data_IF_511105431859
#
_entry.id   IF_511105431859
#
_cell.length_a   1.000
_cell.length_b   1.000
_cell.length_c   1.000
_cell.angle_alpha   90.00
_cell.angle_beta   90.00
_cell.angle_gamma   90.00
#
_symmetry.space_group_name_H-M   'P 1'
#
loop_
_entity.id
_entity.type
_entity.pdbx_description
1 polymer ?
#
# COMPACT_ATOMS: atom_id res chain seq x y z
N UNK A 1 7.41 19.33 -21.08
CA UNK A 1 6.20 18.68 -22.89
C UNK A 1 5.59 19.74 -23.75
N UNK A 2 5.87 19.69 -24.95
CA UNK A 2 5.27 20.13 -25.75
C UNK A 2 4.05 19.86 -25.98
N UNK A 3 3.37 18.89 -25.04
CA UNK A 3 1.69 18.58 -24.81
C UNK A 3 0.97 19.40 -23.54
N UNK A 4 2.07 20.00 -22.67
CA UNK A 4 1.52 20.50 -21.16
C UNK A 4 0.18 21.98 -21.56
N UNK A 5 -0.68 21.43 -20.54
CA UNK A 5 -1.88 22.27 -20.77
C UNK A 5 -1.33 23.92 -20.06
N UNK A 6 -0.27 23.89 -18.72
CA UNK A 6 -0.21 24.79 -18.23
C UNK A 6 1.26 24.41 -17.72
N UNK A 7 2.53 25.39 -17.70
CA UNK A 7 3.97 25.73 -17.85
C UNK A 7 3.80 26.82 -16.92
N UNK A 8 4.54 26.26 -15.36
CA UNK A 8 5.15 27.67 -14.53
C UNK A 8 6.38 27.73 -14.55
N UNK A 9 7.42 28.46 -14.63
CA UNK A 9 8.62 28.13 -14.74
C UNK A 9 9.18 29.64 -13.51
N UNK A 10 10.47 29.48 -12.52
CA UNK A 10 10.58 30.54 -12.17
C UNK A 10 11.65 29.58 -11.42
N UNK A 11 12.31 30.06 -9.98
CA UNK A 11 13.14 30.00 -9.58
C UNK A 11 13.75 29.47 -8.10
N UNK A 12 14.10 29.05 -7.34
CA UNK A 12 14.61 28.47 -6.31
C UNK A 12 15.68 29.04 -5.97
N UNK A 13 15.86 30.00 -5.53
CA UNK A 13 17.41 30.56 -4.76
C UNK A 13 18.10 29.39 -3.60
N UNK A 14 19.60 29.12 -4.71
CA UNK A 14 20.26 28.20 -3.52
C UNK A 14 20.30 28.33 -2.10
N UNK A 15 20.55 27.74 -1.24
CA UNK A 15 20.89 27.99 -0.14
C UNK A 15 19.97 27.35 1.45
N UNK A 16 20.15 28.03 2.52
CA UNK A 16 19.44 27.48 3.56
C UNK A 16 18.99 28.68 4.16
N UNK A 17 18.03 28.02 5.04
CA UNK A 17 17.18 29.42 5.98
C UNK A 17 17.79 30.60 6.74
N UNK A 18 19.08 29.67 7.46
CA UNK A 18 20.30 30.08 8.18
C UNK A 18 21.23 31.01 7.19
N UNK A 19 21.24 30.83 6.16
CA UNK A 19 21.73 31.59 5.22
C UNK A 19 23.34 31.32 5.29
N UNK A 20 23.78 29.79 5.51
CA UNK A 20 24.78 29.79 5.69
C UNK A 20 25.60 29.23 4.42
N UNK A 21 24.94 28.48 3.84
CA UNK A 21 24.87 28.02 2.09
C UNK A 21 24.93 29.41 1.30
N UNK A 22 23.76 30.42 1.37
CA UNK A 22 23.39 31.24 0.61
C UNK A 22 22.15 31.34 1.41
N UNK A 23 21.21 32.40 0.93
CA UNK A 23 19.70 32.90 1.25
C UNK A 23 19.09 32.11 0.36
N UNK A 24 18.24 31.22 0.86
CA UNK A 24 16.82 30.53 0.77
C UNK A 24 15.96 31.61 1.20
N UNK A 25 14.62 31.98 0.50
CA UNK A 25 13.65 32.94 0.78
C UNK A 25 12.86 31.17 1.28
N UNK A 26 12.24 31.78 2.85
CA UNK A 26 10.87 30.70 3.42
C UNK A 26 9.81 31.42 3.87
N UNK A 27 8.64 30.61 2.89
CA UNK A 27 7.66 31.20 3.84
C UNK A 27 6.82 30.07 4.33
N UNK A 28 5.78 30.41 5.07
CA UNK A 28 4.87 29.54 6.03
C UNK A 28 4.18 28.56 4.78
N UNK A 29 3.89 27.68 5.09
CA UNK A 29 3.07 26.53 3.62
C UNK A 29 1.68 26.53 5.05
N UNK A 30 0.72 26.41 4.27
CA UNK A 30 -0.38 26.51 4.72
C UNK A 30 -0.64 24.91 5.32
N UNK A 31 -1.65 24.50 6.23
CA UNK A 31 -2.29 23.57 6.55
C UNK A 31 -3.46 23.48 5.51
N UNK A 32 -3.43 21.85 4.40
CA UNK A 32 -4.70 21.39 4.12
C UNK A 32 -4.39 20.50 3.76
N UNK A 33 -5.03 19.19 3.66
CA UNK A 33 -5.77 18.03 3.60
C UNK A 33 -4.70 16.96 2.82
N UNK A 34 -4.50 15.90 3.68
CA UNK A 34 -3.37 14.46 3.23
C UNK A 34 -4.38 14.02 3.02
N UNK A 35 -3.53 12.63 2.68
CA UNK A 35 -4.05 10.93 2.35
C UNK A 35 -4.34 10.47 3.22
N UNK A 36 -4.16 10.41 4.42
CA UNK A 36 -4.63 10.22 5.46
C UNK A 36 -5.97 10.21 5.92
N UNK A 37 -6.36 11.52 5.21
CA UNK A 37 -8.21 12.27 6.27
C UNK A 37 -7.33 13.64 7.12
N UNK A 38 -6.12 13.65 7.29
CA UNK A 38 -6.11 14.66 7.97
C UNK A 38 -5.55 16.27 7.60
N UNK A 39 -5.79 17.30 8.19
CA UNK A 39 -4.43 18.26 7.91
C UNK A 39 -2.66 18.07 7.96
N UNK A 40 -2.13 18.10 7.48
CA UNK A 40 -0.47 18.39 7.07
C UNK A 40 -0.26 19.21 8.33
N UNK A 41 1.03 18.84 8.96
CA UNK A 41 1.53 20.14 9.52
C UNK A 41 1.84 21.38 9.10
N UNK A 42 1.79 22.48 9.49
CA UNK A 42 2.10 23.51 8.92
C UNK A 42 3.75 23.50 8.67
N UNK A 43 4.47 24.02 7.90
CA UNK A 43 6.05 23.74 7.75
C UNK A 43 6.55 25.14 6.76
N UNK A 44 7.80 25.41 6.90
CA UNK A 44 8.14 26.23 5.84
C UNK A 44 9.08 25.83 4.81
N UNK A 45 8.68 26.45 3.52
CA UNK A 45 8.88 25.75 2.49
C UNK A 45 9.96 26.64 1.69
N UNK A 46 10.70 26.31 0.97
CA UNK A 46 11.38 27.21 -0.03
C UNK A 46 10.76 28.05 -1.24
N UNK A 47 10.61 29.04 -1.28
CA UNK A 47 9.57 30.02 -1.68
C UNK A 47 9.78 29.77 -3.45
N UNK A 48 9.27 29.62 -4.01
CA UNK A 48 9.65 29.50 -5.55
C UNK A 48 8.95 30.85 -6.73
N UNK A 49 10.00 31.30 -7.08
CA UNK A 49 9.40 33.05 -7.28
C UNK A 49 9.18 32.53 -9.29
N UNK A 50 7.84 32.58 -9.12
CA UNK A 50 7.65 32.38 -10.52
C UNK A 50 7.94 33.53 -11.52
N UNK A 51 8.77 33.19 -12.77
CA UNK A 51 8.92 34.11 -13.83
C UNK A 51 8.49 34.28 -15.01
N UNK A 52 7.64 33.06 -15.47
CA UNK A 52 6.29 32.88 -16.34
C UNK A 52 5.32 32.15 -16.46
N UNK A 53 4.37 32.21 -16.82
CA UNK A 53 3.42 31.46 -16.98
C UNK A 53 2.88 31.03 -17.98
N UNK A 54 3.19 29.87 -18.79
CA UNK A 54 2.55 29.70 -20.04
C UNK A 54 1.44 28.52 -20.18
N UNK A 55 0.67 28.85 -21.18
CA UNK A 55 -0.58 27.80 -21.12
C UNK A 55 -1.01 27.84 -22.61
N UNK A 56 -1.40 26.52 -22.79
CA UNK A 56 -2.65 26.73 -23.83
C UNK A 56 -4.13 27.66 -24.23
N UNK A 57 -4.13 28.23 -25.57
CA UNK A 57 -5.38 29.38 -24.85
C UNK A 57 -6.62 28.50 -24.50
N UNK A 58 -7.31 27.11 -24.35
CA UNK A 58 -7.98 27.01 -23.44
C UNK A 58 -7.69 25.88 -22.89
N UNK A 59 -6.52 25.77 -21.94
CA UNK A 59 -6.01 24.57 -20.98
C UNK A 59 -6.92 24.41 -20.05
N UNK A 60 -6.85 23.18 -19.63
CA UNK A 60 -7.18 22.44 -18.37
C UNK A 60 -6.27 22.13 -17.11
N UNK A 61 -7.21 22.96 -16.15
CA UNK A 61 -6.01 22.89 -15.06
C UNK A 61 -6.52 21.19 -14.21
N UNK A 62 -5.92 20.50 -14.30
CA UNK A 62 -6.22 19.48 -13.24
C UNK A 62 -5.78 19.34 -12.05
N UNK A 63 -6.60 19.34 -11.15
CA UNK A 63 -6.99 19.63 -9.74
C UNK A 63 -7.25 18.09 -9.02
N UNK A 64 -6.22 17.58 -7.97
CA UNK A 64 -6.96 16.23 -7.73
C UNK A 64 -6.86 17.01 -5.94
N UNK A 65 -8.25 15.77 -5.41
CA UNK A 65 -8.36 16.37 -3.82
C UNK A 65 -7.24 14.98 -3.09
N UNK A 66 -6.77 15.57 -2.08
CA UNK A 66 -6.02 14.48 -1.19
C UNK A 66 -6.71 14.30 0.02
N UNK A 67 -7.37 14.66 0.72
CA UNK A 67 -8.17 14.80 1.86
C UNK A 67 -9.30 13.64 2.32
N UNK A 68 -9.56 12.61 1.04
CA UNK A 68 -10.38 12.13 1.58
C UNK A 68 -10.00 10.21 1.41
N UNK A 69 -10.55 9.42 1.76
CA UNK A 69 -10.06 8.55 2.12
C UNK A 69 -10.02 7.26 0.71
N UNK A 70 -10.73 8.12 -0.82
CA UNK A 70 -10.43 6.93 -1.61
C UNK A 70 -10.61 8.52 -2.46
N UNK A 71 -9.68 9.02 -2.66
CA UNK A 71 -9.41 9.90 -3.89
C UNK A 71 -8.48 9.52 -5.05
N UNK A 72 -9.04 10.55 -6.06
CA UNK A 72 -8.41 10.40 -7.58
C UNK A 72 -6.48 10.05 -7.10
N UNK A 73 -6.26 11.30 -6.18
CA UNK A 73 -5.06 10.97 -5.91
C UNK A 73 -4.39 9.68 -5.38
N UNK A 74 -4.79 9.11 -4.27
CA UNK A 74 -4.97 7.56 -3.92
C UNK A 74 -4.98 6.41 -5.27
N UNK A 75 -5.93 6.91 -5.80
CA UNK A 75 -5.76 5.54 -7.10
C UNK A 75 -4.29 5.52 -7.97
N UNK A 76 -3.99 6.52 -8.13
CA UNK A 76 -3.24 7.13 -9.19
C UNK A 76 -2.01 6.74 -8.42
N UNK A 77 -1.91 6.82 -6.84
CA UNK A 77 -0.60 5.85 -6.36
C UNK A 77 -0.54 5.28 -6.21
N UNK A 78 -2.03 4.27 -6.10
CA UNK A 78 -1.53 2.72 -6.41
C UNK A 78 -1.20 2.29 -7.23
N UNK A 79 -1.56 2.62 -8.26
CA UNK A 79 -0.85 2.42 -9.47
C UNK A 79 0.41 1.89 -9.52
N UNK A 80 0.90 3.35 -9.35
CA UNK A 80 2.60 3.56 -8.84
C UNK A 80 3.12 2.47 -7.78
N UNK A 81 2.58 2.46 -6.77
CA UNK A 81 2.75 1.47 -5.81
C UNK A 81 2.49 -0.06 -6.06
N UNK A 82 1.96 -0.46 -6.84
CA UNK A 82 1.35 -1.97 -7.61
C UNK A 82 2.50 -2.09 -8.41
N UNK A 83 3.38 -1.05 -9.41
CA UNK A 83 4.74 -1.93 -10.34
C UNK A 83 5.79 -1.38 -8.81
N UNK A 84 5.66 -0.82 -8.29
CA UNK A 84 6.92 -1.20 -7.11
C UNK A 84 6.93 -2.49 -6.41
N UNK A 85 5.87 -2.64 -5.66
CA UNK A 85 5.82 -3.51 -5.05
C UNK A 85 5.93 -4.80 -6.02
N UNK A 86 5.23 -5.16 -7.17
CA UNK A 86 5.59 -6.51 -8.49
C UNK A 86 7.56 -6.04 -8.66
N UNK A 87 7.45 -4.81 -9.04
CA UNK A 87 9.00 -5.57 -9.31
C UNK A 87 9.81 -5.56 -7.83
N UNK A 88 9.83 -5.21 -6.61
CA UNK A 88 10.43 -5.58 -5.77
C UNK A 88 10.13 -7.25 -5.57
N UNK A 89 8.83 -7.94 -5.77
CA UNK A 89 9.03 -9.53 -5.69
C UNK A 89 9.29 -10.12 -6.65
N UNK A 90 9.56 -9.57 -7.99
CA UNK A 90 9.81 -10.57 -9.24
C UNK A 90 10.88 -10.94 -9.05
N UNK A 91 12.05 -10.63 -8.60
CA UNK A 91 13.08 -10.86 -8.26
C UNK A 91 13.54 -11.74 -6.73
N UNK A 92 12.66 -12.31 -6.39
CA UNK A 92 12.44 -12.84 -5.21
C UNK A 92 11.57 -14.57 -5.35
N UNK A 93 10.29 -14.36 -5.94
CA UNK A 93 9.49 -15.37 -6.68
C UNK A 93 9.50 -14.92 -8.10
N UNK A 94 8.81 -16.46 -8.96
CA UNK A 94 8.88 -16.42 -10.47
C UNK A 94 7.53 -15.00 -10.35
N UNK A 95 7.49 -14.42 -11.37
CA UNK A 95 6.27 -13.32 -11.70
C UNK A 95 5.01 -13.87 -11.93
N UNK A 96 5.03 -15.26 -12.25
CA UNK A 96 3.88 -15.96 -12.30
C UNK A 96 3.19 -16.40 -11.31
N UNK A 97 3.58 -16.58 -10.32
CA UNK A 97 3.33 -16.44 -8.83
C UNK A 97 3.29 -15.56 -8.18
N UNK A 98 3.14 -14.53 -8.47
CA UNK A 98 2.16 -12.98 -8.26
C UNK A 98 1.27 -13.13 -9.09
N UNK A 99 0.16 -13.20 -8.19
CA UNK A 99 -1.33 -13.43 -8.46
C UNK A 99 -1.83 -12.00 -8.36
N UNK A 100 -1.35 -11.47 -7.59
CA UNK A 100 -2.30 -9.88 -7.28
C UNK A 100 -2.01 -9.45 -6.81
N UNK A 101 -1.78 -7.66 -6.80
CA UNK A 101 -1.71 -6.64 -5.50
C UNK A 101 -2.37 -5.62 -5.48
N UNK A 102 -2.81 -5.66 -4.43
CA UNK A 102 -3.67 -4.28 -3.94
C UNK A 102 -2.67 -3.83 -2.89
N UNK A 103 -1.27 -2.36 -3.47
CA UNK A 103 -1.04 -1.63 -2.61
C UNK A 103 -1.28 -0.39 -2.77
N UNK A 104 -1.27 0.47 -1.64
CA UNK A 104 -2.28 1.89 -1.37
C UNK A 104 -1.82 2.37 -0.25
N UNK A 105 -1.92 3.52 0.01
CA UNK A 105 -2.20 4.05 1.82
C UNK A 105 -1.56 3.52 2.83
N UNK A 106 -0.31 3.04 2.73
CA UNK A 106 0.79 2.86 3.03
C UNK A 106 0.56 1.14 3.31
N UNK A 107 -0.03 0.67 2.94
CA UNK A 107 -0.60 -0.95 2.70
C UNK A 107 0.02 -1.61 1.80
N UNK A 108 0.43 -3.29 1.50
CA UNK A 108 0.20 -3.76 0.73
C UNK A 108 -0.13 -5.02 0.80
N UNK A 109 -1.40 -5.45 0.07
CA UNK A 109 -1.59 -6.94 0.30
C UNK A 109 -1.62 -7.68 -0.98
N UNK A 110 -1.24 -9.19 -0.95
CA UNK A 110 -0.44 -9.10 -2.20
C UNK A 110 -0.86 -11.01 -2.13
N UNK A 111 -1.49 -11.09 -3.41
CA UNK A 111 -1.71 -12.72 -3.31
C UNK A 111 -0.67 -13.83 -4.12
N UNK A 112 -0.34 -14.76 -3.91
CA UNK A 112 0.61 -15.54 -4.04
C UNK A 112 0.47 -16.79 -4.54
N UNK A 113 1.16 -17.69 -5.26
CA UNK A 113 0.75 -18.99 -5.41
C UNK A 113 2.21 -19.49 -4.30
N UNK A 114 2.10 -20.06 -3.12
CA UNK A 114 2.72 -20.12 -2.31
C UNK A 114 3.64 -21.93 -2.88
N UNK A 115 4.28 -21.96 -2.80
CA UNK A 115 5.36 -23.26 -3.27
C UNK A 115 6.33 -23.48 -2.29
N UNK A 116 6.75 -23.10 -1.39
CA UNK A 116 7.49 -23.41 -0.40
C UNK A 116 7.65 -22.73 1.04
N UNK A 117 7.53 -23.46 2.10
CA UNK A 117 7.50 -22.68 3.65
C UNK A 117 8.38 -21.73 3.77
N UNK A 118 7.69 -20.72 4.53
CA UNK A 118 8.51 -19.59 5.00
C UNK A 118 8.77 -18.32 3.75
N UNK A 119 8.44 -18.75 2.77
CA UNK A 119 7.94 -17.80 1.67
C UNK A 119 7.04 -16.44 1.65
N UNK A 120 6.13 -16.57 2.35
CA UNK A 120 5.07 -15.55 2.43
C UNK A 120 5.79 -14.78 3.65
N UNK A 121 6.58 -15.12 4.76
CA UNK A 121 7.40 -14.42 5.59
C UNK A 121 8.63 -13.63 5.10
N UNK A 122 9.36 -14.28 4.31
CA UNK A 122 10.36 -13.37 3.45
C UNK A 122 9.59 -12.51 2.79
N UNK A 123 8.76 -12.73 1.60
CA UNK A 123 8.28 -11.58 0.79
C UNK A 123 7.95 -10.31 2.05
N UNK A 124 6.96 -10.80 3.23
CA UNK A 124 6.49 -9.64 4.45
C UNK A 124 7.69 -8.64 4.63
N UNK A 125 8.65 -9.69 5.36
CA UNK A 125 9.95 -9.16 5.79
C UNK A 125 10.34 -8.17 4.59
N UNK A 126 10.84 -7.88 3.10
CA UNK A 126 10.98 -7.31 1.70
C UNK A 126 10.06 -5.90 2.05
N UNK A 127 8.99 -6.31 1.85
CA UNK A 127 7.91 -5.33 1.99
C UNK A 127 8.28 -4.06 3.08
N UNK A 128 8.10 -4.52 4.29
CA UNK A 128 7.87 -4.17 5.59
C UNK A 128 9.21 -3.23 5.48
N UNK A 129 10.20 -3.48 4.79
CA UNK A 129 11.81 -2.52 4.78
C UNK A 129 11.64 -1.43 3.80
N UNK A 130 10.70 -1.32 2.88
CA UNK A 130 10.08 -0.12 2.33
C UNK A 130 9.79 0.60 3.14
N UNK A 131 10.25 2.03 2.90
CA UNK A 131 9.43 2.97 4.04
C UNK A 131 7.99 3.54 3.63
N UNK A 132 7.51 3.37 2.77
CA UNK A 132 6.30 3.57 2.10
C UNK A 132 5.03 2.65 2.59
N UNK A 133 5.78 1.24 2.75
CA UNK A 133 4.45 0.26 3.73
C UNK A 133 4.81 0.00 5.11
N UNK A 134 3.37 0.65 5.80
CA UNK A 134 3.75 0.10 7.39
C UNK A 134 3.03 -1.33 7.57
N UNK A 135 1.94 -1.55 6.86
CA UNK A 135 1.72 -3.31 6.94
C UNK A 135 1.43 -3.89 5.55
N UNK A 136 1.92 -5.28 6.01
CA UNK A 136 1.72 -6.09 4.58
C UNK A 136 1.07 -7.53 4.76
N UNK A 137 0.45 -7.87 4.09
CA UNK A 137 -0.54 -8.82 4.25
C UNK A 137 -0.10 -9.60 2.65
N UNK A 138 0.13 -11.33 3.17
CA UNK A 138 0.57 -12.04 2.33
C UNK A 138 -0.79 -13.31 2.19
N UNK A 139 -1.52 -13.55 1.19
CA UNK A 139 -2.73 -14.38 0.98
C UNK A 139 -2.01 -15.28 0.14
N UNK A 140 -3.01 -16.38 -0.11
CA UNK A 140 -2.71 -17.24 -1.55
C UNK A 140 -3.66 -16.86 -2.84
N UNK A 141 -3.25 -17.86 -3.43
CA UNK A 141 -4.09 -17.12 -4.91
C UNK A 141 -5.61 -17.23 -5.04
N UNK A 142 -6.18 -18.04 -4.30
CA UNK A 142 -7.79 -18.35 -4.04
C UNK A 142 -8.62 -17.38 -3.24
N UNK A 143 -7.50 -16.08 -2.76
CA UNK A 143 -8.39 -14.74 -2.15
C UNK A 143 -7.94 -13.58 -3.13
N UNK A 144 -9.37 -12.74 -3.76
CA UNK A 144 -9.17 -11.53 -4.17
C UNK A 144 -8.44 -10.46 -2.99
N UNK A 145 -7.47 -10.26 -3.48
CA UNK A 145 -6.60 -8.60 -2.55
C UNK A 145 -7.68 -7.50 -2.67
N UNK A 146 -8.67 -7.45 -3.32
CA UNK A 146 -9.04 -6.19 -3.44
C UNK A 146 -10.60 -6.24 -3.09
N UNK A 147 -10.81 -7.57 -2.44
CA UNK A 147 -12.21 -7.97 -2.04
C UNK A 147 -11.58 -8.14 -0.33
N UNK A 148 -11.91 -6.85 0.59
CA UNK A 148 -11.29 -6.88 1.90
C UNK A 148 -12.10 -7.60 2.69
N UNK A 149 -13.18 -7.99 2.47
CA UNK A 149 -14.04 -8.97 3.37
C UNK A 149 -13.07 -10.70 3.57
N UNK A 150 -13.02 -11.29 1.98
CA UNK A 150 -11.40 -12.32 1.70
C UNK A 150 -10.47 -12.35 2.48
N UNK A 151 -9.83 -10.95 2.20
CA UNK A 151 -8.95 -11.03 3.13
C UNK A 151 -8.55 -10.72 4.60
N UNK A 152 -9.70 -10.33 5.11
CA UNK A 152 -9.70 -10.31 6.37
C UNK A 152 -10.07 -11.70 6.90
N UNK A 153 -11.08 -12.21 6.09
CA UNK A 153 -11.16 -14.15 6.74
C UNK A 153 -9.87 -14.81 6.36
N UNK A 154 -9.04 -14.80 5.46
CA UNK A 154 -7.71 -15.60 5.57
C UNK A 154 -7.17 -14.68 6.60
N UNK A 155 -6.74 -13.69 7.09
CA UNK A 155 -6.43 -13.69 8.30
C UNK A 155 -7.02 -14.27 9.67
N UNK A 156 -8.06 -14.06 9.53
CA UNK A 156 -9.00 -14.68 11.01
C UNK A 156 -9.07 -16.00 10.27
N UNK A 157 -8.62 -16.67 9.48
CA UNK A 157 -9.15 -18.26 9.66
C UNK A 157 -7.63 -18.88 9.18
N UNK A 158 -6.77 -18.78 8.26
CA UNK A 158 -5.53 -18.78 8.11
C UNK A 158 -4.55 -18.53 8.67
N UNK A 159 -4.63 -17.60 9.65
CA UNK A 159 -3.62 -17.18 10.60
C UNK A 159 -3.67 -17.27 12.00
N UNK A 160 -2.73 -17.09 12.93
CA UNK A 160 -2.52 -17.14 14.42
C UNK A 160 -1.45 -15.87 14.86
N UNK A 161 -1.34 -15.91 16.12
CA UNK A 161 -0.35 -14.46 16.43
C UNK A 161 1.07 -15.03 15.96
N UNK A 162 1.29 -16.19 16.09
CA UNK A 162 2.32 -16.79 15.24
C UNK A 162 2.57 -16.26 13.98
N UNK A 163 2.14 -16.18 13.11
CA UNK A 163 1.93 -15.48 11.74
C UNK A 163 2.17 -13.96 11.49
N UNK A 164 1.64 -13.46 12.86
CA UNK A 164 1.93 -11.59 12.59
C UNK A 164 3.76 -11.38 12.45
N UNK A 165 3.83 -10.55 11.92
CA UNK A 165 5.17 -10.33 12.15
C UNK A 165 5.33 -9.12 12.54
N UNK A 166 6.30 -8.20 13.91
CA UNK A 166 6.14 -6.88 14.34
C UNK A 166 7.60 -6.49 14.12
N UNK A 167 8.23 -5.65 13.27
CA UNK A 167 9.57 -5.57 13.40
C UNK A 167 10.06 -4.75 14.37
N UNK A 168 11.34 -4.19 14.71
CA UNK A 168 11.72 -3.25 14.64
C UNK A 168 11.46 -1.82 14.61
N UNK A 169 12.00 -0.80 15.27
CA UNK A 169 11.37 0.50 14.23
C UNK A 169 12.15 0.75 13.64
N UNK A 170 11.62 0.69 11.95
CA UNK A 170 12.23 0.79 10.39
C UNK A 170 11.93 2.15 10.05
N UNK A 171 12.32 3.24 9.12
CA UNK A 171 12.34 4.15 8.25
C UNK A 171 11.10 3.92 7.83
N UNK A 172 9.91 5.10 7.65
CA UNK A 172 8.39 5.92 7.04
C UNK A 172 8.60 6.99 6.65
N UNK A 173 7.87 7.61 5.61
CA UNK A 173 7.82 8.62 5.40
C UNK A 173 6.95 9.32 6.42
N UNK A 174 7.17 10.71 6.57
CA UNK A 174 6.99 11.76 7.23
C UNK A 174 5.42 11.88 7.09
N UNK A 175 4.78 11.81 5.97
CA UNK A 175 3.03 12.15 6.35
C UNK A 175 2.68 10.84 6.75
N UNK A 176 2.71 9.48 7.45
CA UNK A 176 2.05 9.10 8.78
C UNK A 176 2.27 10.00 9.67
N UNK A 177 0.57 10.12 10.14
CA UNK A 177 0.05 10.92 11.50
C UNK A 177 0.62 10.37 12.61
N UNK A 178 1.01 8.85 12.10
CA UNK A 178 1.39 7.96 13.79
C UNK A 178 3.12 8.64 14.27
N UNK A 179 4.00 8.71 13.13
CA UNK A 179 5.29 9.64 13.24
C UNK A 179 4.71 10.85 14.38
N UNK A 180 5.33 10.91 15.38
CA UNK A 180 5.14 11.53 16.64
C UNK A 180 7.00 12.26 17.00
N UNK A 181 7.84 11.94 16.14
CA UNK A 181 8.84 12.39 16.32
C UNK A 181 9.99 11.89 15.23
N UNK A 182 11.05 12.46 15.47
CA UNK A 182 12.42 12.48 14.23
C UNK A 182 13.29 11.48 15.20
N UNK A 183 13.79 10.90 14.41
CA UNK A 183 13.65 10.07 13.00
C UNK A 183 12.66 9.73 12.69
N UNK A 184 12.32 9.46 11.33
CA UNK A 184 10.54 9.18 11.22
C UNK A 184 10.74 7.60 11.17
N UNK A 185 10.56 7.18 12.27
CA UNK A 185 11.10 5.55 12.68
C UNK A 185 9.42 5.10 13.48
N UNK A 186 9.34 3.65 12.57
CA UNK A 186 7.76 3.06 13.46
C UNK A 186 8.15 1.58 13.57
N UNK A 187 7.31 0.70 14.33
CA UNK A 187 6.95 -0.45 14.01
C UNK A 187 6.27 -0.53 13.10
N UNK A 188 6.45 -1.92 11.68
CA UNK A 188 5.47 -2.32 10.99
C UNK A 188 5.02 -3.92 11.48
N UNK A 189 4.06 -4.17 10.38
CA UNK A 189 2.84 -5.34 10.87
C UNK A 189 2.85 -5.72 9.78
N UNK A 190 3.26 -7.22 9.68
CA UNK A 190 2.74 -8.29 8.59
C UNK A 190 2.54 -9.25 8.93
N UNK A 191 1.63 -9.91 8.17
CA UNK A 191 0.47 -10.88 8.06
C UNK A 191 0.78 -11.97 7.29
N UNK A 192 1.09 -13.09 7.78
CA UNK A 192 1.17 -14.78 6.65
C UNK A 192 -0.54 -14.87 7.08
N UNK A 193 -1.41 -14.46 5.90
CA UNK A 193 -2.45 -15.39 5.59
C UNK A 193 -2.41 -16.38 4.82
N UNK A 194 -1.42 -17.20 4.69
CA UNK A 194 -1.50 -18.10 3.14
C UNK A 194 -2.09 -19.59 3.97
N UNK A 195 -2.35 -20.56 3.47
CA UNK A 195 -2.53 -22.14 4.12
C UNK A 195 -0.89 -22.49 4.20
N UNK A 196 -1.04 -23.14 5.38
CA UNK A 196 0.14 -23.62 5.39
C UNK A 196 0.68 -24.83 4.80
N UNK A 197 2.05 -25.29 4.44
CA UNK A 197 2.42 -25.99 3.52
C UNK A 197 2.98 -27.26 4.36
N UNK A 198 2.79 -28.20 4.01
CA UNK A 198 3.72 -29.22 4.91
C UNK A 198 5.05 -28.77 5.68
N UNK A 199 4.84 -29.15 6.67
CA UNK A 199 6.39 -28.79 7.52
C UNK A 199 6.48 -26.70 7.55
N UNK A 200 5.35 -26.34 7.60
CA UNK A 200 5.06 -24.64 7.56
C UNK A 200 4.00 -24.54 8.77
N UNK A 201 4.09 -23.37 9.28
CA UNK A 201 3.50 -23.13 10.59
C UNK A 201 2.77 -23.88 11.74
N UNK A 202 4.05 -24.69 12.06
CA UNK A 202 3.83 -25.98 13.43
C UNK A 202 2.80 -26.90 13.22
N UNK A 203 2.36 -27.66 11.77
CA UNK A 203 1.99 -28.53 11.89
C UNK A 203 0.24 -28.29 11.56
N UNK A 204 0.17 -26.56 11.62
CA UNK A 204 -1.36 -26.64 11.68
C UNK A 204 -2.10 -27.57 9.44
N UNK A 205 -1.15 -27.17 8.59
CA UNK A 205 -1.30 -28.12 7.47
C UNK A 205 -2.00 -29.64 7.58
N UNK A 206 -1.52 -30.23 8.18
CA UNK A 206 -2.16 -31.15 8.46
C UNK A 206 -3.67 -31.06 8.47
N UNK A 207 -4.14 -30.42 10.03
CA UNK A 207 -5.45 -30.37 9.96
C UNK A 207 -6.36 -29.45 8.93
N UNK A 208 -5.90 -28.69 8.33
CA UNK A 208 -6.24 -27.70 7.51
C UNK A 208 -6.57 -28.54 6.04
N UNK A 209 -5.70 -29.25 5.68
CA UNK A 209 -5.70 -30.10 4.44
C UNK A 209 -6.86 -31.36 4.81
N UNK A 210 -6.59 -32.08 6.05
CA UNK A 210 -7.71 -32.85 6.43
C UNK A 210 -9.72 -32.09 6.59
N UNK A 211 -9.53 -31.30 6.89
CA UNK A 211 -11.20 -30.49 7.02
C UNK A 211 -11.36 -30.24 5.35
N UNK A 212 -10.21 -30.19 4.09
CA UNK A 212 -11.01 -29.73 2.85
C UNK A 212 -11.15 -28.31 2.78
N UNK A 213 -11.74 -27.76 1.77
CA UNK A 213 -12.35 -26.63 1.73
C UNK A 213 -13.98 -27.20 1.72
N UNK A 214 -14.69 -26.25 2.31
CA UNK A 214 -15.94 -26.72 1.96
C UNK A 214 -16.85 -26.20 0.62
N UNK A 215 -17.39 -27.10 0.22
CA UNK A 215 -17.77 -26.62 -1.53
C UNK A 215 -19.45 -26.39 -0.98
N UNK A 216 -20.07 -25.37 -1.47
CA UNK A 216 -21.03 -24.71 -1.50
C UNK A 216 -21.50 -25.46 -3.18
N UNK A 217 -22.88 -25.95 -3.52
CA UNK A 217 -23.02 -26.22 -4.61
C UNK A 217 -23.30 -25.07 -5.51
N UNK A 218 -23.06 -25.46 -6.66
CA UNK A 218 -23.92 -24.57 -7.68
C UNK A 218 -24.96 -24.29 -7.49
N UNK A 219 -25.17 -23.03 -7.69
CA UNK A 219 -26.74 -22.01 -6.97
C UNK A 219 -27.94 -22.85 -7.86
N UNK A 220 -27.21 -23.09 -9.49
CA UNK A 220 -27.78 -23.82 -10.64
C UNK A 220 -27.89 -24.87 -10.20
N UNK A 221 -27.07 -25.70 -9.26
CA UNK A 221 -27.65 -27.49 -8.70
C UNK A 221 -28.49 -27.37 -7.48
N UNK A 222 -29.16 -26.50 -7.12
CA UNK A 222 -29.83 -26.24 -6.01
C UNK A 222 -31.36 -26.11 -6.51
N UNK A 223 -31.98 -27.13 -6.20
CA UNK A 223 -33.45 -27.48 -6.52
C UNK A 223 -34.04 -26.31 -5.42
N UNK A 224 -34.39 -24.68 -5.51
CA UNK A 224 -34.98 -24.21 -4.88
C UNK A 224 -36.33 -24.48 -4.53
N UNK A 225 -37.54 -24.90 -5.47
CA UNK A 225 -38.53 -25.73 -5.13
C UNK A 225 -38.81 -26.79 -4.07
N UNK A 226 -37.53 -27.53 -4.20
CA UNK A 226 -37.22 -28.45 -2.87
C UNK A 226 -37.50 -27.54 -1.79
N UNK A 227 -36.46 -26.59 -1.26
CA UNK A 227 -36.68 -25.82 -0.26
C UNK A 227 -37.57 -24.89 0.12
N UNK A 228 -38.27 -24.30 -0.57
CA UNK A 228 -39.40 -23.72 -0.79
C UNK A 228 -40.94 -24.28 -0.43
N UNK A 229 -40.64 -26.04 -0.91
CA UNK A 229 -41.87 -26.53 -0.61
C UNK A 229 -43.25 -26.27 -1.61
N UNK A 230 -42.86 -25.99 -3.21
CA UNK A 230 -43.60 -25.73 -4.38
C UNK A 230 -44.01 -27.06 -5.19
#
# INVERSE_FOLDING_TARGET
PATAELVIEGEIVPGDEDGILGKTEYADEGVFGEVHGYFGKPSRSPVFHVTAITHRKNYIYHALGTSEHTSEHQLCDAIGMHGDVYSLLKDIIPPEDIIAINAGSFAATVSIRKTRPGQARQLIQMLLAKPGIKRAIIVDEDIDVFNLVEVDWAVQFRSTGDDYIITPELPMINLDPAITREPNMLKKVGIDATMPLMGDKGGRSEVLRDLGPARYPDLDEVDLDYYLGN
#
